data_IF_716504299392
#
_entry.id   IF_716504299392
#
_cell.length_a   1.000
_cell.length_b   1.000
_cell.length_c   1.000
_cell.angle_alpha   90.00
_cell.angle_beta   90.00
_cell.angle_gamma   90.00
#
_symmetry.space_group_name_H-M   'P 1'
#
loop_
_entity.id
_entity.type
_entity.pdbx_description
1 polymer ?
#
# COMPACT_ATOMS: atom_id res chain seq x y z
N UNK A 1 24.30 -3.30 -6.18
CA UNK A 1 23.22 -2.84 -5.70
C UNK A 1 23.05 -2.61 -4.01
N UNK A 2 23.26 -3.91 -3.54
CA UNK A 2 23.36 -4.17 -2.06
C UNK A 2 23.90 -2.61 -1.18
N UNK A 3 25.21 -2.80 -1.42
CA UNK A 3 25.98 -1.47 -1.32
C UNK A 3 25.36 0.37 -1.34
N UNK A 4 24.99 0.42 -2.61
CA UNK A 4 24.73 1.75 -2.91
C UNK A 4 23.37 1.79 -2.33
N UNK A 5 22.41 1.09 -2.20
CA UNK A 5 21.50 1.42 -1.01
C UNK A 5 21.58 1.42 0.40
N UNK A 6 22.31 0.35 1.08
CA UNK A 6 23.00 0.31 2.42
C UNK A 6 23.74 1.64 2.70
N UNK A 7 24.50 2.25 2.06
CA UNK A 7 25.37 3.48 1.98
C UNK A 7 24.73 4.91 1.57
N UNK A 8 23.63 4.68 1.16
CA UNK A 8 22.68 6.24 0.87
C UNK A 8 22.54 6.70 1.83
N UNK A 9 23.44 7.84 1.50
CA UNK A 9 23.03 9.02 2.75
C UNK A 9 21.78 9.56 3.48
N UNK A 10 20.97 9.71 4.70
CA UNK A 10 20.09 9.92 4.92
C UNK A 10 18.87 9.79 4.28
N UNK A 11 18.91 8.53 3.46
CA UNK A 11 17.57 7.52 3.18
C UNK A 11 17.65 8.35 1.85
N UNK A 12 18.88 9.14 1.08
CA UNK A 12 18.71 9.54 -0.40
C UNK A 12 18.50 8.56 -1.49
N UNK A 13 17.77 7.62 -1.95
CA UNK A 13 17.73 6.96 -2.46
C UNK A 13 18.21 7.61 -4.27
N UNK A 14 18.33 8.74 -4.56
CA UNK A 14 18.87 8.84 -5.91
C UNK A 14 19.56 8.86 -6.66
N UNK A 15 20.95 7.88 -5.60
CA UNK A 15 21.97 7.13 -6.83
C UNK A 15 21.60 6.17 -6.90
N UNK A 16 21.45 4.78 -6.02
CA UNK A 16 21.16 3.59 -6.43
C UNK A 16 20.16 3.27 -7.16
N UNK A 17 18.87 4.32 -7.28
CA UNK A 17 17.79 3.91 -8.06
C UNK A 17 18.05 4.51 -9.56
N UNK A 18 18.43 5.88 -9.22
CA UNK A 18 19.91 6.12 -11.09
C UNK A 18 20.52 4.79 -11.91
N UNK A 19 21.67 4.69 -10.76
CA UNK A 19 22.00 3.40 -11.31
C UNK A 19 21.30 1.89 -11.64
N UNK A 20 20.16 1.92 -11.21
CA UNK A 20 18.77 0.61 -11.35
C UNK A 20 18.47 1.27 -12.63
N UNK A 21 17.65 2.26 -13.03
CA UNK A 21 17.08 2.52 -14.03
C UNK A 21 18.38 2.74 -15.31
N UNK A 22 19.17 2.97 -15.08
CA UNK A 22 20.77 3.02 -16.06
C UNK A 22 20.92 1.63 -16.63
N UNK A 23 21.42 0.97 -15.70
CA UNK A 23 22.29 -0.01 -15.72
C UNK A 23 21.52 -1.39 -15.66
N UNK A 24 19.84 -1.49 -15.45
CA UNK A 24 19.02 -2.57 -14.95
C UNK A 24 19.95 -3.67 -14.72
N UNK A 25 20.93 -3.64 -13.62
CA UNK A 25 21.86 -5.00 -12.76
C UNK A 25 21.09 -5.74 -12.68
N UNK A 26 21.50 -6.97 -13.18
CA UNK A 26 21.04 -8.55 -12.59
C UNK A 26 21.22 -8.85 -11.48
N UNK A 27 19.93 -8.60 -10.10
CA UNK A 27 20.16 -8.68 -8.53
C UNK A 27 20.08 -10.78 -8.64
N UNK A 28 21.21 -10.81 -8.16
CA UNK A 28 21.37 -12.17 -7.70
C UNK A 28 20.79 -12.90 -6.45
N UNK A 29 20.66 -11.86 -5.82
CA UNK A 29 20.05 -12.34 -4.13
C UNK A 29 18.95 -11.40 -3.78
N UNK A 30 17.88 -12.24 -2.95
CA UNK A 30 16.85 -11.79 -2.51
C UNK A 30 16.96 -10.54 -1.88
N UNK A 31 17.89 -10.93 -1.11
CA UNK A 31 17.91 -9.71 -0.13
C UNK A 31 18.30 -8.01 -1.04
N UNK A 32 19.16 -8.00 -2.30
CA UNK A 32 19.36 -7.35 -3.10
C UNK A 32 18.35 -6.97 -3.60
N UNK A 33 17.47 -7.71 -3.97
CA UNK A 33 16.28 -7.49 -4.45
C UNK A 33 14.95 -6.34 -3.30
N UNK A 34 14.99 -7.42 -2.45
CA UNK A 34 14.33 -6.29 -1.32
C UNK A 34 15.13 -4.90 -0.85
N UNK A 35 16.34 -5.05 -0.76
CA UNK A 35 16.75 -3.02 -0.38
C UNK A 35 16.85 -2.63 -1.46
N UNK A 36 16.34 -2.79 -3.22
CA UNK A 36 16.23 -2.05 -4.01
C UNK A 36 14.53 -1.64 -4.12
N UNK A 37 14.04 -2.67 -3.36
CA UNK A 37 12.81 -2.27 -3.30
C UNK A 37 12.00 -1.98 -2.60
N UNK A 38 12.76 -1.68 -1.19
CA UNK A 38 12.73 -0.50 -0.40
C UNK A 38 12.39 0.64 -0.44
N UNK A 39 13.82 0.53 -1.50
CA UNK A 39 14.24 1.74 -1.93
C UNK A 39 13.20 2.78 -2.86
N UNK A 40 12.81 1.58 -3.57
CA UNK A 40 11.84 2.19 -4.74
C UNK A 40 10.54 3.12 -4.06
N UNK A 41 10.29 2.11 -3.07
CA UNK A 41 8.84 2.13 -1.83
C UNK A 41 8.93 3.24 -1.45
N UNK A 42 9.90 3.40 -0.74
CA UNK A 42 10.64 4.49 -0.17
C UNK A 42 10.48 5.97 -1.18
N UNK A 43 10.42 5.97 -2.07
CA UNK A 43 11.05 6.79 -3.42
C UNK A 43 9.62 7.01 -4.31
N UNK A 44 9.11 6.19 -4.18
CA UNK A 44 7.72 6.35 -4.94
C UNK A 44 6.79 4.72 -4.93
N UNK A 45 5.63 5.01 -4.31
CA UNK A 45 5.18 3.79 -4.25
C UNK A 45 4.25 3.45 -6.07
N UNK A 46 4.07 4.14 -6.51
CA UNK A 46 3.42 3.77 -7.94
C UNK A 46 4.75 3.27 -8.14
N UNK A 47 6.00 3.83 -8.60
CA UNK A 47 6.80 2.81 -9.52
C UNK A 47 7.20 1.49 -8.66
N UNK A 48 7.12 1.07 -7.26
CA UNK A 48 7.16 -0.15 -6.85
C UNK A 48 6.02 -0.94 -6.62
N UNK A 49 4.67 -0.64 -7.05
CA UNK A 49 3.64 -0.86 -7.19
C UNK A 49 3.99 -1.78 -8.80
N UNK A 50 4.25 -0.92 -9.80
CA UNK A 50 4.22 -1.87 -11.01
C UNK A 50 6.07 -2.22 -11.32
N UNK A 51 6.77 -2.28 -10.39
CA UNK A 51 8.01 -3.37 -10.28
C UNK A 51 8.10 -4.82 -9.84
N UNK A 52 6.54 -4.56 -8.61
CA UNK A 52 6.13 -5.99 -7.93
C UNK A 52 5.40 -6.86 -9.47
N UNK A 53 5.03 -6.34 -9.72
CA UNK A 53 4.23 -6.76 -10.69
C UNK A 53 5.22 -7.11 -11.97
N UNK A 54 6.47 -7.02 -12.09
CA UNK A 54 7.29 -7.72 -13.34
C UNK A 54 7.95 -9.27 -12.76
N UNK A 55 7.34 -9.65 -11.32
CA UNK A 55 8.17 -10.90 -10.85
C UNK A 55 7.33 -12.09 -10.97
N UNK A 56 7.36 -13.34 -10.83
CA UNK A 56 6.66 -14.24 -10.53
C UNK A 56 5.40 -14.10 -9.32
N UNK A 57 4.10 -14.51 -9.22
CA UNK A 57 3.12 -13.92 -8.24
C UNK A 57 3.57 -14.56 -7.07
N UNK A 58 4.91 -15.17 -6.32
CA UNK A 58 5.03 -15.76 -5.08
C UNK A 58 5.83 -14.40 -4.68
N UNK A 59 6.62 -13.83 -5.76
CA UNK A 59 7.70 -12.44 -5.27
C UNK A 59 6.76 -11.33 -5.35
N UNK A 60 5.86 -10.82 -6.26
CA UNK A 60 5.49 -9.96 -6.19
C UNK A 60 4.47 -10.14 -5.44
N UNK A 61 3.72 -10.66 -4.34
CA UNK A 61 2.99 -10.82 -3.37
C UNK A 61 4.19 -10.60 -2.28
N UNK A 62 4.85 -10.55 -2.17
CA UNK A 62 5.95 -10.36 -1.10
C UNK A 62 6.47 -9.19 -1.03
N UNK A 63 6.77 -8.91 -2.51
CA UNK A 63 7.06 -7.47 -2.46
C UNK A 63 5.63 -6.32 -2.14
N UNK A 64 4.74 -6.83 -2.71
CA UNK A 64 3.45 -5.90 -2.45
C UNK A 64 2.84 -5.54 -0.88
N UNK A 65 3.23 -6.85 -0.25
CA UNK A 65 2.69 -7.06 1.48
C UNK A 65 4.15 -6.03 2.07
N UNK A 66 5.36 -5.95 1.37
CA UNK A 66 6.35 -5.03 2.05
C UNK A 66 6.52 -3.63 1.59
N UNK A 67 5.34 -3.18 0.26
CA UNK A 67 5.17 -1.82 -0.29
C UNK A 67 4.06 -1.37 0.75
N UNK A 68 2.94 -2.32 0.98
CA UNK A 68 1.99 -1.60 2.06
C UNK A 68 2.36 -1.37 3.60
N UNK A 69 3.51 -2.61 3.57
CA UNK A 69 3.94 -2.22 5.31
C UNK A 69 4.98 -0.95 5.15
N UNK A 70 5.61 -0.75 4.14
CA UNK A 70 6.73 0.93 3.96
C UNK A 70 5.69 1.67 3.91
N UNK A 71 4.32 1.83 2.98
CA UNK A 71 3.50 3.00 3.42
C UNK A 71 2.68 3.48 4.86
N UNK A 72 2.72 2.11 5.80
CA UNK A 72 1.18 2.49 6.64
C UNK A 72 2.54 2.11 8.08
N UNK A 73 4.03 1.87 8.22
CA UNK A 73 4.53 2.14 9.60
C UNK A 73 5.04 2.77 9.34
N UNK A 74 5.64 4.13 8.92
CA UNK A 74 5.74 5.37 9.14
C UNK A 74 5.07 5.71 9.87
N UNK A 75 5.57 6.96 10.50
CA UNK A 75 4.97 7.95 11.92
C UNK A 75 4.40 8.79 10.82
N UNK A 76 2.68 9.26 11.46
CA UNK A 76 1.91 10.18 10.89
C UNK A 76 2.76 11.62 10.53
N UNK A 77 3.05 12.20 9.24
CA UNK A 77 3.26 13.09 8.74
C UNK A 77 2.35 13.50 7.61
N UNK A 78 2.69 14.53 6.87
CA UNK A 78 1.86 15.09 5.63
C UNK A 78 2.72 14.05 4.45
N UNK A 79 3.31 13.52 4.57
CA UNK A 79 4.29 12.91 3.40
C UNK A 79 3.38 11.44 3.46
N UNK A 80 3.18 11.18 4.47
CA UNK A 80 3.05 9.78 5.09
C UNK A 80 1.46 9.39 4.72
N UNK A 81 0.86 10.43 4.89
CA UNK A 81 -0.94 10.66 4.38
C UNK A 81 -0.50 11.10 2.38
N UNK A 82 0.20 11.33 2.43
CA UNK A 82 -0.01 11.76 0.68
C UNK A 82 0.34 9.72 0.20
N UNK A 83 1.34 9.65 1.15
CA UNK A 83 1.75 8.22 0.54
C UNK A 83 0.52 6.56 0.81
N UNK A 84 -0.18 6.96 2.29
CA UNK A 84 -1.29 5.98 1.88
C UNK A 84 -2.07 6.27 0.80
N UNK A 85 -2.77 7.95 0.91
CA UNK A 85 -3.22 7.87 -0.19
C UNK A 85 -2.96 7.93 -1.97
N UNK A 86 -2.12 7.82 -2.39
CA UNK A 86 -1.36 7.01 -3.24
C UNK A 86 -1.96 5.60 -3.44
N UNK A 87 -1.40 4.62 -2.69
CA UNK A 87 -1.36 3.06 -2.10
C UNK A 87 -2.77 3.34 -2.19
N UNK A 88 -3.85 3.39 -1.66
CA UNK A 88 -4.86 3.15 -1.74
C UNK A 88 -6.27 3.93 -3.18
N UNK A 89 -5.28 4.53 -3.98
CA UNK A 89 -5.49 4.91 -5.23
C UNK A 89 -4.76 3.90 -6.47
N UNK A 90 -4.17 2.69 -5.90
CA UNK A 90 -3.49 2.29 -7.11
C UNK A 90 -4.84 1.24 -7.73
N UNK A 91 -4.35 0.64 -9.18
CA UNK A 91 -5.64 -0.26 -9.62
C UNK A 91 -5.01 -1.41 -9.18
N UNK A 92 -5.11 -1.75 -8.03
CA UNK A 92 -5.07 -3.57 -7.17
C UNK A 92 -6.14 -4.22 -8.67
N UNK A 93 -5.01 -5.28 -8.87
CA UNK A 93 -6.02 -6.19 -9.69
C UNK A 93 -6.50 -7.33 -8.36
N UNK A 94 -7.49 -8.53 -8.73
CA UNK A 94 -8.09 -9.05 -8.39
C UNK A 94 -7.28 -10.22 -6.75
N UNK A 95 -6.03 -10.15 -6.98
CA UNK A 95 -5.18 -11.01 -6.19
C UNK A 95 -4.12 -9.64 -5.07
N UNK A 96 -3.93 -8.96 -5.58
CA UNK A 96 -3.45 -7.89 -5.36
C UNK A 96 -4.51 -7.36 -4.01
N UNK A 97 -5.97 -7.34 -4.40
CA UNK A 97 -6.99 -7.16 -3.64
C UNK A 97 -7.21 -7.51 -2.23
N UNK A 98 -7.29 -8.71 -2.38
CA UNK A 98 -6.95 -10.33 -1.49
C UNK A 98 -6.32 -9.99 -0.52
N UNK A 99 -4.51 -9.72 -1.08
CA UNK A 99 -3.31 -10.03 -0.74
C UNK A 99 -3.52 -8.97 0.13
N UNK A 100 -3.68 -7.58 0.14
CA UNK A 100 -4.09 -6.58 1.19
C UNK A 100 -4.91 -6.21 1.78
N UNK A 101 -5.96 -7.01 1.61
CA UNK A 101 -7.25 -7.46 2.85
C UNK A 101 -6.64 -8.13 3.98
N UNK A 102 -6.07 -9.49 3.32
CA UNK A 102 -5.46 -10.28 4.10
C UNK A 102 -4.22 -9.98 5.03
N UNK A 103 -3.31 -8.94 4.48
CA UNK A 103 -2.36 -8.36 4.91
C UNK A 103 -2.78 -7.55 6.41
N UNK A 104 -3.30 -7.02 6.09
CA UNK A 104 -3.78 -5.76 7.27
C UNK A 104 -5.37 -6.57 7.73
N UNK A 105 -5.53 -7.41 8.26
CA UNK A 105 -6.51 -8.34 8.90
C UNK A 105 -5.59 -9.36 9.60
N UNK A 106 -4.99 -10.11 9.38
CA UNK A 106 -4.59 -11.06 10.08
C UNK A 106 -2.61 -11.03 9.81
N UNK A 107 -2.29 -10.40 9.36
CA UNK A 107 -0.24 -11.01 9.17
C UNK A 107 0.35 -9.84 10.13
N UNK A 108 1.35 -9.52 10.08
CA UNK A 108 1.72 -8.11 10.50
C UNK A 108 1.32 -6.82 9.86
N UNK A 109 0.69 -6.50 9.15
CA UNK A 109 -0.22 -5.67 8.71
C UNK A 109 -1.24 -5.15 9.58
N UNK A 110 -1.58 -6.38 10.35
CA UNK A 110 -2.90 -6.19 11.57
C UNK A 110 -2.43 -5.00 12.25
N UNK A 111 -0.91 -5.62 13.27
CA UNK A 111 -0.50 -5.09 13.92
C UNK A 111 -0.08 -2.89 13.67
N UNK A 112 -0.60 -2.83 12.29
CA UNK A 112 -0.03 -1.39 12.09
C UNK A 112 -1.68 -0.67 12.87
N UNK A 113 -1.02 0.66 12.89
CA UNK A 113 -2.16 1.20 13.51
C UNK A 113 -2.81 2.05 12.40
N UNK A 114 -2.78 2.24 11.17
CA UNK A 114 -3.47 2.66 10.27
C UNK A 114 -4.45 1.47 9.73
N UNK A 115 -4.32 0.03 10.06
CA UNK A 115 -4.73 -1.39 8.86
C UNK A 115 -6.00 -0.92 8.69
N UNK A 116 -7.13 -0.70 9.79
CA UNK A 116 -8.15 -0.85 9.17
C UNK A 116 -8.98 0.97 8.81
N UNK A 117 -8.24 1.53 9.35
CA UNK A 117 -8.88 2.97 8.35
C UNK A 117 -8.43 2.37 6.81
N UNK A 118 -6.82 2.48 6.60
CA UNK A 118 -6.94 2.09 5.53
C UNK A 118 -7.77 1.32 4.37
N UNK A 119 -8.11 0.58 5.19
CA UNK A 119 -8.94 -0.80 4.43
C UNK A 119 -10.61 0.04 4.17
N UNK A 120 -11.14 0.67 5.17
CA UNK A 120 -12.31 0.99 4.84
C UNK A 120 -11.91 2.28 3.58
N UNK A 121 -10.81 2.94 3.77
CA UNK A 121 -10.71 4.24 2.77
C UNK A 121 -10.54 3.38 1.79
N UNK A 122 -9.37 2.68 1.48
CA UNK A 122 -9.58 1.78 0.11
C UNK A 122 -11.28 1.25 -0.35
N UNK A 123 -11.60 0.43 0.01
CA UNK A 123 -13.28 0.43 -0.43
C UNK A 123 -14.08 1.51 -0.91
N UNK A 124 -14.02 2.78 0.03
CA UNK A 124 -14.47 4.19 -0.26
C UNK A 124 -13.87 4.16 -1.95
N UNK A 125 -12.17 4.82 -2.07
CA UNK A 125 -12.04 5.40 -2.94
C UNK A 125 -12.14 3.68 -3.90
N UNK A 126 -12.49 3.03 -3.91
CA UNK A 126 -12.49 1.65 -5.51
C UNK A 126 -14.48 1.19 -5.49
N UNK A 127 -15.45 2.37 -4.61
CA UNK A 127 -16.43 2.08 -5.21
C UNK A 127 -17.31 0.98 -4.45
N UNK A 128 -16.55 0.40 -3.62
CA UNK A 128 -17.30 -0.43 -2.84
C UNK A 128 -17.62 -0.24 -1.71
N UNK A 129 -18.24 1.08 -1.04
CA UNK A 129 -19.08 1.55 -0.25
C UNK A 129 -20.04 0.82 0.44
N UNK A 130 -20.56 -0.19 0.21
CA UNK A 130 -21.58 -1.44 0.53
C UNK A 130 -20.70 -1.99 1.59
N UNK A 131 -19.43 -2.67 1.15
CA UNK A 131 -18.66 -3.29 2.30
C UNK A 131 -18.05 -2.19 2.88
N UNK A 132 -17.51 -1.28 3.00
CA UNK A 132 -17.62 -0.25 3.95
C UNK A 132 -18.27 -0.35 5.07
N UNK A 133 -19.98 -0.21 4.34
CA UNK A 133 -20.72 0.20 5.38
C UNK A 133 -21.49 -1.05 6.46
N UNK A 134 -21.01 -2.14 5.65
CA UNK A 134 -21.32 -3.77 6.30
C UNK A 134 -20.04 -4.37 7.84
N UNK A 135 -18.98 -3.58 7.16
CA UNK A 135 -17.99 -3.52 7.66
C UNK A 135 -17.94 -3.74 9.22
N UNK A 136 -18.62 -4.47 10.32
CA UNK A 136 -18.84 -4.14 12.18
C UNK A 136 -16.98 -4.08 12.52
N UNK A 137 -16.37 -4.22 11.74
CA UNK A 137 -14.88 -3.47 12.45
C UNK A 137 -14.84 -2.23 12.59
N UNK A 138 -15.14 -1.38 12.39
CA UNK A 138 -14.56 -0.44 12.11
C UNK A 138 -14.35 0.34 13.78
N UNK A 139 -13.73 1.16 13.94
CA UNK A 139 -13.32 1.77 14.98
C UNK A 139 -14.47 3.30 15.06
N UNK A 140 -14.62 3.58 16.49
CA UNK A 140 -15.75 4.38 16.39
C UNK A 140 -15.89 5.77 15.84
N UNK A 141 -14.58 6.12 15.43
CA UNK A 141 -14.57 7.56 14.26
C UNK A 141 -14.95 7.19 12.98
N UNK A 142 -14.92 6.41 13.09
CA UNK A 142 -16.09 6.14 11.46
C UNK A 142 -17.65 6.13 11.06
N UNK A 143 -17.63 6.06 12.60
CA UNK A 143 -19.43 5.48 12.75
C UNK A 143 -20.14 6.63 12.15
N UNK A 144 -19.57 8.03 12.41
CA UNK A 144 -20.38 9.10 10.84
C UNK A 144 -20.54 9.05 9.97
N UNK A 145 -19.06 8.64 9.38
CA UNK A 145 -19.25 8.43 8.07
C UNK A 145 -19.80 7.33 8.00
N UNK A 146 -20.29 6.67 8.37
CA UNK A 146 -20.72 4.79 7.83
C UNK A 146 -21.84 5.34 7.51
N UNK A 147 -22.78 6.14 8.83
CA UNK A 147 -24.19 7.02 8.58
C UNK A 147 -24.65 8.08 8.09
N UNK A 148 -23.69 8.36 7.36
CA UNK A 148 -24.30 9.40 6.31
C UNK A 148 -23.93 8.67 5.06
N UNK A 149 -23.26 7.97 4.66
CA UNK A 149 -22.92 7.33 3.92
C UNK A 149 -24.35 6.41 3.49
N UNK A 150 -24.81 5.40 4.59
CA UNK A 150 -25.95 4.89 4.69
C UNK A 150 -27.36 5.52 4.56
N UNK A 151 -27.45 6.46 5.25
CA UNK A 151 -28.15 7.61 4.79
C UNK A 151 -28.26 8.21 3.29
N UNK A 152 -26.76 8.90 2.63
CA UNK A 152 -27.08 8.90 1.65
C UNK A 152 -27.19 7.69 0.35
N UNK A 153 -27.14 6.43 0.81
CA UNK A 153 -27.38 5.41 0.13
C UNK A 153 -29.05 4.63 0.01
N UNK A 154 -29.32 5.02 1.06
CA UNK A 154 -30.88 4.99 1.31
C UNK A 154 -31.79 5.64 0.13
N UNK A 155 -32.34 5.30 -0.78
CA UNK A 155 -33.09 5.01 -1.66
C UNK A 155 -33.75 6.01 -2.40
N UNK A 156 -33.56 7.21 -3.34
CA UNK A 156 -34.46 7.96 -4.04
C UNK A 156 -35.47 6.81 -4.25
N UNK A 157 -36.50 6.63 -3.72
CA UNK A 157 -37.77 5.80 -3.94
C UNK A 157 -38.34 6.90 -5.14
N UNK A 158 -38.95 6.14 -6.12
CA UNK A 158 -39.01 6.59 -7.49
C UNK A 158 -40.62 6.96 -6.94
N UNK A 159 -40.11 8.41 -7.11
CA UNK A 159 -41.93 8.69 -7.34
C UNK A 159 -42.49 8.28 -8.40
#
# INVERSE_FOLDING_TARGET
MTALVRHAPEGDYTLPLSYFHTVQPILKTSEALELLFNAMARTSVTEAFYYSRTHSESVRGQLFRQLVSSVLSSPLSEETAARATELIGLPFDAMEEEWFEEFLTQEDGKKLKRAKDTLIMRKIVTGRLSEAVQDKSLGSGWGMVQEGVKSGLGGRAAE
#
